data_IF_186764731700
#
_entry.id   IF_186764731700
#
_cell.length_a   1.000
_cell.length_b   1.000
_cell.length_c   1.000
_cell.angle_alpha   90.00
_cell.angle_beta   90.00
_cell.angle_gamma   90.00
#
_symmetry.space_group_name_H-M   'P 1'
#
loop_
_entity.id
_entity.type
_entity.pdbx_description
1 polymer ?
#
# COMPACT_ATOMS: atom_id res chain seq x y z
N UNK A 1 4.89 13.55 7.56
CA UNK A 1 4.11 12.22 7.86
C UNK A 1 3.02 11.81 7.32
N UNK A 2 3.38 10.14 7.20
CA UNK A 2 1.89 9.50 6.51
C UNK A 2 0.61 10.53 6.91
N UNK A 3 0.25 10.58 6.07
CA UNK A 3 -1.48 11.20 6.05
C UNK A 3 -2.48 10.17 6.15
N UNK A 4 -1.76 9.28 6.69
CA UNK A 4 -2.84 7.94 7.02
C UNK A 4 -3.09 8.25 8.55
N UNK A 5 -3.89 8.29 9.45
CA UNK A 5 -4.70 8.14 10.48
C UNK A 5 -4.28 6.82 11.57
N UNK A 6 -3.08 6.60 12.70
CA UNK A 6 -2.88 5.60 13.29
C UNK A 6 -4.39 4.77 13.31
N UNK A 7 -5.46 5.14 13.40
CA UNK A 7 -6.98 4.76 13.52
C UNK A 7 -7.07 3.69 12.02
N UNK A 8 -6.87 4.21 10.94
CA UNK A 8 -6.34 3.71 9.55
C UNK A 8 -5.84 2.63 9.61
N UNK A 9 -4.93 2.90 10.01
CA UNK A 9 -3.57 1.69 10.09
C UNK A 9 -4.05 0.57 11.46
N UNK A 10 -4.95 0.47 12.60
CA UNK A 10 -5.04 -0.02 13.32
C UNK A 10 -6.38 -0.87 12.62
N UNK A 11 -7.14 -0.11 11.48
CA UNK A 11 -8.29 -0.85 10.78
C UNK A 11 -7.80 -1.61 9.45
N UNK A 12 -6.80 -1.46 9.31
CA UNK A 12 -5.56 -1.96 8.52
C UNK A 12 -5.57 -3.65 8.79
N UNK A 13 -4.63 -3.39 9.76
CA UNK A 13 -4.69 -5.19 10.38
C UNK A 13 -5.84 -5.60 11.15
N UNK A 14 -6.46 -5.26 11.72
CA UNK A 14 -7.58 -5.75 12.16
C UNK A 14 -8.38 -6.44 11.08
N UNK A 15 -8.77 -5.79 9.61
CA UNK A 15 -8.66 -6.63 8.79
C UNK A 15 -8.05 -7.15 8.02
N UNK A 16 -6.95 -8.12 8.32
CA UNK A 16 -5.92 -8.24 8.02
C UNK A 16 -5.70 -8.03 6.88
N UNK A 17 -5.68 -6.94 6.64
CA UNK A 17 -4.60 -6.20 4.95
C UNK A 17 -3.20 -5.93 5.33
N UNK A 18 -3.06 -5.69 6.82
CA UNK A 18 -1.48 -5.68 7.71
C UNK A 18 -1.54 -6.78 8.29
N UNK A 19 -0.46 -7.30 8.04
CA UNK A 19 -0.06 -8.39 9.18
C UNK A 19 1.34 -8.32 9.97
N UNK A 20 1.13 -8.29 11.57
CA UNK A 20 1.97 -7.87 12.35
C UNK A 20 2.72 -8.90 13.05
N UNK A 21 4.13 -9.10 13.04
CA UNK A 21 4.96 -9.68 13.89
C UNK A 21 5.46 -9.22 15.20
N UNK A 22 4.93 -9.63 16.16
CA UNK A 22 5.29 -9.17 17.32
C UNK A 22 4.45 -7.73 18.11
N UNK A 23 3.43 -7.51 17.50
CA UNK A 23 3.10 -6.27 17.47
C UNK A 23 4.01 -5.12 16.54
N UNK A 24 4.89 -5.62 15.56
CA UNK A 24 5.17 -4.50 14.45
C UNK A 24 4.70 -5.08 13.34
N UNK A 25 4.56 -4.37 12.29
CA UNK A 25 3.91 -4.62 10.79
C UNK A 25 5.19 -5.08 10.15
N UNK A 26 5.34 -6.28 9.42
CA UNK A 26 6.37 -6.71 8.87
C UNK A 26 6.44 -5.94 7.07
N UNK A 27 7.59 -5.59 6.77
CA UNK A 27 7.64 -5.41 5.65
C UNK A 27 7.09 -5.88 4.18
N UNK A 28 7.41 -7.44 4.31
CA UNK A 28 6.79 -8.54 3.71
C UNK A 28 4.67 -7.84 3.21
N UNK A 29 4.56 -7.93 4.54
CA UNK A 29 3.05 -7.21 4.67
C UNK A 29 2.55 -6.01 3.72
N UNK A 30 3.79 -4.92 4.28
CA UNK A 30 3.88 -3.45 3.34
C UNK A 30 3.37 -3.81 2.24
N UNK A 31 4.53 -4.90 1.80
CA UNK A 31 4.87 -4.52 0.49
C UNK A 31 3.53 -4.96 -0.09
N UNK A 32 2.82 -6.63 0.41
CA UNK A 32 1.54 -6.74 -0.79
C UNK A 32 0.83 -6.03 -0.47
N UNK A 33 0.00 -5.69 0.57
CA UNK A 33 -0.60 -4.54 0.40
C UNK A 33 -0.54 -3.13 -0.10
N UNK A 34 0.87 -2.44 -0.31
CA UNK A 34 0.81 -1.75 -1.41
C UNK A 34 0.45 -2.11 -2.98
N UNK A 35 0.65 -3.64 -2.66
CA UNK A 35 0.65 -3.91 -4.45
C UNK A 35 -0.58 -4.23 -4.75
N UNK A 36 -1.86 -4.81 -3.59
CA UNK A 36 -3.10 -4.87 -3.14
C UNK A 36 -3.88 -4.21 -3.82
N UNK A 37 -3.84 -3.31 -2.37
CA UNK A 37 -4.63 -1.85 -2.47
C UNK A 37 -3.88 -0.51 -2.32
N UNK A 38 -2.78 0.21 -3.37
CA UNK A 38 -2.79 1.25 -3.74
C UNK A 38 -3.81 2.28 -3.38
N UNK A 39 -5.07 1.85 -3.82
CA UNK A 39 -6.01 2.99 -4.27
C UNK A 39 -6.48 3.48 -2.29
N UNK A 40 -5.92 2.68 -1.54
CA UNK A 40 -6.39 3.10 -0.46
C UNK A 40 -5.21 4.24 0.66
N UNK A 41 -3.85 4.65 -0.18
CA UNK A 41 -2.89 5.35 0.04
C UNK A 41 -3.17 6.38 -0.76
N UNK A 42 -2.91 7.82 -0.58
CA UNK A 42 -3.36 8.97 -1.14
C UNK A 42 -1.86 9.26 -1.72
N UNK A 43 -1.75 8.78 -2.73
CA UNK A 43 0.01 8.87 -3.05
C UNK A 43 0.16 9.68 -3.39
N UNK A 44 -0.43 10.16 -4.41
CA UNK A 44 -0.60 11.97 -5.10
C UNK A 44 -0.16 12.79 -3.83
N UNK A 45 -1.08 12.95 -2.79
CA UNK A 45 -1.10 13.75 -1.97
C UNK A 45 0.24 13.99 -0.60
N UNK A 46 1.04 12.94 -0.83
CA UNK A 46 2.60 12.50 -0.15
C UNK A 46 3.32 13.35 -0.79
N UNK A 47 4.42 13.70 0.42
CA UNK A 47 5.63 14.37 -0.64
C UNK A 47 6.67 13.39 -1.11
N UNK A 48 7.67 13.71 -1.80
CA UNK A 48 8.25 12.86 -2.56
C UNK A 48 9.50 12.05 -2.20
N UNK A 49 10.02 12.09 -0.63
CA UNK A 49 10.52 11.21 -0.47
C UNK A 49 9.06 10.62 0.21
N UNK A 50 8.23 10.02 0.69
CA UNK A 50 7.49 9.08 1.28
C UNK A 50 6.66 8.27 -0.13
N UNK A 51 6.76 8.97 -1.51
CA UNK A 51 6.06 8.55 -2.36
C UNK A 51 7.49 7.47 -3.13
N UNK A 52 8.68 7.96 -3.03
CA UNK A 52 9.90 7.30 -3.29
C UNK A 52 10.07 5.77 -2.11
N UNK A 53 9.87 6.18 -1.22
CA UNK A 53 10.09 4.93 -0.14
C UNK A 53 8.64 3.80 -0.61
N UNK A 54 7.37 4.12 -0.67
CA UNK A 54 6.40 3.61 -1.24
C UNK A 54 6.91 2.68 -2.91
N UNK A 55 7.11 3.63 -3.57
CA UNK A 55 7.69 2.55 -4.62
C UNK A 55 8.77 1.20 -4.52
N UNK A 56 9.51 2.07 -3.61
CA UNK A 56 10.82 1.12 -2.81
C UNK A 56 10.34 -0.13 -2.35
N UNK A 57 9.33 0.16 -1.51
CA UNK A 57 8.15 -1.01 -0.73
C UNK A 57 7.40 -1.65 -1.96
N UNK A 58 7.14 -1.26 -2.83
CA UNK A 58 6.66 -1.75 -3.90
C UNK A 58 5.26 -1.26 -4.42
N UNK A 59 4.85 -0.23 -4.17
CA UNK A 59 3.66 0.34 -4.60
C UNK A 59 3.59 0.68 -6.53
N UNK A 60 2.37 0.10 -6.58
CA UNK A 60 2.48 -0.20 -8.02
C UNK A 60 2.57 1.50 -8.54
N UNK A 61 3.50 1.63 -9.62
CA UNK A 61 3.65 2.17 -10.56
C UNK A 61 2.83 2.51 -11.28
N UNK A 62 2.06 4.05 -11.80
CA UNK A 62 0.48 3.90 -12.13
C UNK A 62 0.55 3.77 -13.83
N UNK A 63 1.63 3.83 -14.19
CA UNK A 63 1.90 3.33 -15.67
C UNK A 63 1.94 1.86 -15.71
N UNK A 64 2.02 0.88 -14.62
CA UNK A 64 2.52 -0.39 -14.43
C UNK A 64 0.86 -0.74 -14.32
N UNK A 65 0.09 0.03 -13.75
CA UNK A 65 -1.31 -1.00 -13.11
C UNK A 65 -2.78 -0.71 -14.51
N UNK A 66 -2.49 0.32 -15.53
CA UNK A 66 -3.23 -0.43 -16.49
C UNK A 66 -3.03 -1.32 -17.48
N UNK A 67 -1.93 -2.14 -17.19
CA UNK A 67 -1.60 -3.35 -17.52
C UNK A 67 -2.72 -4.52 -16.99
N UNK A 68 -2.62 -4.66 -15.39
CA UNK A 68 -2.51 -5.56 -14.59
C UNK A 68 -4.61 -5.64 -14.02
N UNK A 69 -5.12 -4.98 -14.32
CA UNK A 69 -7.12 -4.44 -14.27
C UNK A 69 -7.20 -4.54 -15.60
N UNK A 70 -6.45 -5.48 -16.71
CA UNK A 70 -7.18 -5.57 -17.94
C UNK A 70 -7.03 -6.65 -18.77
N UNK A 71 -6.83 -7.94 -18.17
CA UNK A 71 -6.60 -9.41 -18.74
C UNK A 71 -7.57 -9.68 -17.67
N UNK A 72 -9.33 -9.67 -17.70
CA UNK A 72 -10.23 -10.57 -17.54
C UNK A 72 -11.59 -10.35 -18.23
N UNK A 73 -11.32 -10.86 -19.38
CA UNK A 73 -12.97 -10.69 -20.08
C UNK A 73 -12.69 -10.99 -21.29
N UNK A 74 -12.98 -12.53 -21.49
CA UNK A 74 -13.01 -13.72 -22.51
C UNK A 74 -13.05 -12.96 -24.06
#
# INVERSE_FOLDING_TARGET
MFAVPPARVQYWVAEKLLLTKGGRITDSSVSKFLADHPEKIPFESLNVDMQNWLREMGYPDRAAKQKAAGVDSE
#
